data_IF_183502165075
#
_entry.id   IF_183502165075
#
_cell.length_a   1.000
_cell.length_b   1.000
_cell.length_c   1.000
_cell.angle_alpha   90.00
_cell.angle_beta   90.00
_cell.angle_gamma   90.00
#
_symmetry.space_group_name_H-M   'P 1'
#
loop_
_entity.id
_entity.type
_entity.pdbx_description
1 polymer ?
#
# COMPACT_ATOMS: atom_id res chain seq x y z
N UNK A 1 11.39 0.49 -21.15
CA UNK A 1 10.57 0.50 -22.58
C UNK A 1 8.71 0.62 -22.62
N UNK A 2 8.02 2.02 -22.85
CA UNK A 2 6.82 1.42 -22.59
C UNK A 2 6.37 0.71 -23.28
N UNK A 3 6.58 0.42 -24.39
CA UNK A 3 6.32 -0.27 -26.01
C UNK A 3 6.49 -1.81 -25.55
N UNK A 4 7.35 -1.93 -24.73
CA UNK A 4 7.39 -3.51 -24.06
C UNK A 4 6.34 -3.97 -22.76
N UNK A 5 5.65 -3.15 -22.21
CA UNK A 5 4.87 -3.15 -21.07
C UNK A 5 3.40 -3.18 -21.81
N UNK A 6 2.93 -2.31 -22.83
CA UNK A 6 2.29 -2.23 -23.61
C UNK A 6 1.92 -4.07 -24.51
N UNK A 7 2.50 -3.98 -24.91
CA UNK A 7 2.34 -5.78 -25.30
C UNK A 7 2.92 -6.96 -23.72
N UNK A 8 3.23 -6.50 -23.21
CA UNK A 8 2.73 -7.01 -21.94
C UNK A 8 1.39 -7.12 -21.17
N UNK A 9 1.39 -6.05 -21.14
CA UNK A 9 -0.60 -5.74 -20.84
C UNK A 9 -1.85 -6.73 -21.78
N UNK A 10 -1.42 -6.38 -23.33
CA UNK A 10 -2.61 -6.98 -24.44
C UNK A 10 -2.29 -8.56 -24.04
N UNK A 11 -1.07 -9.09 -23.51
CA UNK A 11 -1.05 -10.40 -23.47
C UNK A 11 -1.88 -10.58 -22.06
N UNK A 12 -1.56 -10.15 -21.26
CA UNK A 12 -2.46 -10.33 -19.90
C UNK A 12 -4.05 -9.91 -20.15
N UNK A 13 -4.13 -9.21 -20.92
CA UNK A 13 -5.55 -8.50 -21.33
C UNK A 13 -6.09 -9.74 -21.53
N UNK A 14 -5.80 -10.37 -22.96
CA UNK A 14 -6.30 -11.49 -23.28
C UNK A 14 -6.24 -12.78 -22.68
N UNK A 15 -5.31 -13.01 -21.77
CA UNK A 15 -5.65 -14.10 -20.25
C UNK A 15 -6.79 -13.88 -19.47
N UNK A 16 -6.91 -12.60 -19.38
CA UNK A 16 -8.21 -11.69 -18.40
C UNK A 16 -9.23 -11.82 -19.13
N UNK A 17 -9.35 -12.19 -20.45
CA UNK A 17 -10.67 -12.34 -21.63
C UNK A 17 -11.13 -13.39 -21.34
N UNK A 18 -10.00 -14.30 -20.91
CA UNK A 18 -10.72 -16.04 -20.90
C UNK A 18 -10.93 -15.88 -19.62
N UNK A 19 -9.64 -16.12 -18.82
CA UNK A 19 -10.27 -15.96 -16.85
C UNK A 19 -9.83 -14.99 -16.59
N UNK A 20 -10.99 -14.06 -15.97
CA UNK A 20 -11.24 -13.06 -15.64
C UNK A 20 -10.48 -12.54 -14.30
N UNK A 21 -10.69 -13.81 -13.63
CA UNK A 21 -9.72 -14.12 -12.08
C UNK A 21 -8.57 -15.03 -12.27
N UNK A 22 -7.85 -14.70 -13.11
CA UNK A 22 -6.69 -15.59 -13.31
C UNK A 22 -5.30 -15.01 -12.15
N UNK A 23 -5.24 -15.60 -11.07
CA UNK A 23 -4.76 -14.52 -10.00
C UNK A 23 -2.98 -13.67 -10.56
N UNK A 24 -2.38 -14.22 -11.16
CA UNK A 24 -1.03 -14.52 -12.17
C UNK A 24 -1.17 -13.08 -12.85
N UNK A 25 -2.49 -13.29 -13.74
CA UNK A 25 -2.68 -11.81 -15.04
C UNK A 25 -2.83 -10.75 -14.25
N UNK A 26 -3.71 -11.21 -13.02
CA UNK A 26 -4.30 -9.50 -12.11
C UNK A 26 -3.12 -8.87 -11.40
N UNK A 27 -1.99 -10.18 -11.45
CA UNK A 27 -1.04 -9.02 -10.41
C UNK A 27 -0.28 -9.11 -11.21
N UNK A 28 -0.11 -8.98 -12.76
CA UNK A 28 0.92 -8.67 -13.53
C UNK A 28 0.53 -7.66 -14.47
N UNK A 29 -1.11 -7.44 -14.33
CA UNK A 29 -1.64 -6.35 -14.72
C UNK A 29 -1.50 -5.35 -13.85
N UNK A 30 -1.84 -5.54 -12.43
CA UNK A 30 -1.61 -4.24 -11.68
C UNK A 30 -0.44 -3.92 -11.30
N UNK A 31 0.77 -4.69 -11.88
CA UNK A 31 2.70 -4.37 -11.95
C UNK A 31 2.68 -3.47 -12.98
N UNK A 32 2.21 -3.72 -14.19
CA UNK A 32 2.03 -2.46 -15.35
C UNK A 32 1.67 -1.43 -15.23
N UNK A 33 0.08 -1.60 -14.51
CA UNK A 33 -0.13 -0.34 -14.49
C UNK A 33 0.63 0.35 -13.54
N UNK A 34 1.52 0.14 -12.22
CA UNK A 34 2.05 0.48 -11.82
C UNK A 34 2.57 1.20 -11.78
N UNK A 35 3.68 0.14 -13.09
CA UNK A 35 4.88 1.05 -13.92
C UNK A 35 4.64 2.20 -15.15
N UNK A 36 3.06 2.06 -15.35
CA UNK A 36 2.54 3.29 -16.42
C UNK A 36 1.97 4.42 -15.21
N UNK A 37 2.33 4.53 -14.09
CA UNK A 37 1.62 5.45 -13.34
C UNK A 37 -0.26 5.23 -12.96
N UNK A 38 -0.45 4.48 -13.94
CA UNK A 38 -1.93 3.97 -12.85
C UNK A 38 -2.41 3.60 -11.52
N UNK A 39 -1.80 4.05 -10.53
CA UNK A 39 -2.05 3.58 -9.45
C UNK A 39 -3.22 3.03 -8.98
N UNK A 40 -4.32 3.77 -9.23
CA UNK A 40 -5.82 3.34 -8.79
C UNK A 40 -6.23 1.77 -9.51
N UNK A 41 -5.70 1.78 -10.60
CA UNK A 41 -5.78 0.52 -11.57
C UNK A 41 -5.04 -0.44 -10.78
N UNK A 42 -3.84 -0.16 -10.61
CA UNK A 42 -2.71 -1.38 -10.00
C UNK A 42 -3.03 -1.65 -8.69
N UNK A 43 -3.34 -0.90 -7.47
CA UNK A 43 -4.15 -1.33 -6.52
C UNK A 43 -5.39 -2.12 -6.26
N UNK A 44 -6.73 -2.01 -7.66
CA UNK A 44 -7.28 -3.04 -7.72
C UNK A 44 -7.36 -3.75 -8.06
N UNK A 45 -6.38 -3.95 -9.18
CA UNK A 45 -5.70 -5.23 -9.94
C UNK A 45 -4.89 -6.41 -8.66
N UNK A 46 -4.13 -5.91 -7.93
CA UNK A 46 -3.79 -6.53 -6.55
C UNK A 46 -4.55 -6.76 -5.81
N UNK A 47 -5.54 -6.32 -5.40
CA UNK A 47 -6.27 -6.76 -4.71
C UNK A 47 -7.41 -7.81 -5.44
N UNK A 48 -7.87 -7.49 -6.20
CA UNK A 48 -8.43 -8.80 -7.27
C UNK A 48 -7.93 -9.73 -6.80
N UNK A 49 -6.38 -10.02 -7.81
CA UNK A 49 -5.41 -11.00 -7.52
C UNK A 49 -5.38 -11.90 -6.30
N UNK A 50 -5.36 -11.18 -5.28
CA UNK A 50 -5.48 -11.77 -3.69
C UNK A 50 -7.12 -12.08 -3.29
N UNK A 51 -8.15 -11.74 -3.59
CA UNK A 51 -9.52 -12.30 -4.03
C UNK A 51 -9.01 -13.78 -4.64
N UNK A 52 -8.82 -13.63 -5.97
CA UNK A 52 -8.93 -14.93 -6.62
C UNK A 52 -7.63 -16.17 -6.15
N UNK A 53 -6.98 -15.68 -5.32
CA UNK A 53 -5.89 -16.40 -4.50
C UNK A 53 -5.28 -15.54 -3.61
N UNK A 54 -6.27 -16.37 -2.55
CA UNK A 54 -6.05 -15.53 -1.37
C UNK A 54 -4.63 -16.40 -0.45
N UNK A 55 -3.90 -17.07 -1.03
CA UNK A 55 -2.54 -17.50 -1.22
C UNK A 55 -1.60 -17.23 -1.56
N UNK A 56 -1.92 -15.92 -2.37
CA UNK A 56 -0.75 -15.16 -2.92
C UNK A 56 -0.23 -14.15 -2.55
N UNK A 57 0.84 -14.51 -1.16
CA UNK A 57 1.36 -13.35 -0.90
C UNK A 57 2.60 -12.60 -1.43
N UNK A 58 2.28 -12.36 -2.91
CA UNK A 58 2.86 -11.42 -3.59
C UNK A 58 2.19 -10.23 -3.54
N UNK A 59 0.56 -10.38 -4.14
CA UNK A 59 -0.12 -9.32 -4.10
C UNK A 59 -0.82 -8.39 -2.94
N UNK A 60 -0.68 -9.34 -1.85
CA UNK A 60 -0.97 -8.47 -0.53
C UNK A 60 0.24 -7.45 -0.06
N UNK A 61 1.44 -7.90 -0.27
CA UNK A 61 2.58 -7.22 -0.27
C UNK A 61 3.07 -6.26 -1.43
N UNK A 62 2.75 -6.39 -2.58
CA UNK A 62 2.34 -5.25 -3.58
C UNK A 62 1.62 -4.43 -2.98
N UNK A 63 0.17 -4.63 -3.45
CA UNK A 63 -0.80 -3.42 -2.51
C UNK A 63 -0.27 -2.61 -1.48
N UNK A 64 -0.01 -3.04 -0.24
CA UNK A 64 0.67 -2.81 1.03
C UNK A 64 1.81 -1.70 0.61
N UNK A 65 2.69 -1.76 -0.29
CA UNK A 65 4.36 -1.69 -0.55
C UNK A 65 4.08 0.03 -1.62
N UNK A 66 2.29 0.01 -2.21
CA UNK A 66 1.60 0.80 -3.14
C UNK A 66 0.94 1.99 -2.46
N UNK A 67 0.29 1.41 -1.61
CA UNK A 67 -0.32 2.08 -0.78
C UNK A 67 0.91 2.86 0.12
N UNK A 68 1.85 2.54 0.69
CA UNK A 68 2.75 3.39 1.87
C UNK A 68 3.42 4.60 0.95
N UNK A 69 3.99 3.89 -0.10
CA UNK A 69 4.14 4.99 -1.02
C UNK A 69 3.78 6.00 -1.55
N UNK A 70 2.34 5.79 -1.77
CA UNK A 70 1.64 6.88 -2.75
C UNK A 70 0.98 7.85 -1.01
N UNK A 71 0.91 7.08 0.03
CA UNK A 71 0.87 8.01 1.66
C UNK A 71 2.22 8.58 1.94
N UNK A 72 3.58 8.16 2.16
CA UNK A 72 4.68 8.52 2.96
C UNK A 72 5.88 8.95 1.74
N UNK A 73 6.27 8.99 0.90
CA UNK A 73 6.98 8.55 0.17
C UNK A 73 7.38 10.35 0.34
N UNK A 74 8.85 10.93 0.85
CA UNK A 74 9.12 12.21 0.49
C UNK A 74 9.13 12.83 -0.35
N UNK A 75 9.21 12.89 -1.51
CA UNK A 75 8.78 13.44 -2.93
C UNK A 75 7.16 13.11 -3.23
N UNK A 76 6.95 14.85 -3.43
CA UNK A 76 5.94 15.08 -3.19
C UNK A 76 4.87 14.38 -4.69
N UNK A 77 5.45 14.41 -6.34
CA UNK A 77 5.35 13.57 -6.93
C UNK A 77 5.08 12.58 -7.36
N UNK A 78 5.51 11.79 -6.37
CA UNK A 78 5.41 10.23 -6.39
C UNK A 78 4.26 9.58 -4.79
N UNK A 79 3.36 10.90 -4.48
CA UNK A 79 2.49 10.48 -3.51
C UNK A 79 1.03 10.82 -4.21
N UNK A 80 0.07 10.02 -3.70
CA UNK A 80 -1.53 10.32 -4.38
C UNK A 80 -2.03 9.69 -2.92
N UNK A 81 -2.12 10.80 -1.57
CA UNK A 81 -3.02 10.68 -0.25
C UNK A 81 -4.66 10.25 -0.92
N UNK A 82 -5.09 10.82 -1.80
CA UNK A 82 -6.50 10.40 -2.44
C UNK A 82 -6.70 8.92 -2.69
N UNK A 83 -5.96 8.51 -3.58
CA UNK A 83 -6.09 7.27 -4.27
C UNK A 83 -5.58 5.96 -2.90
N UNK A 84 -5.00 6.72 -2.79
CA UNK A 84 -3.84 5.23 -1.06
C UNK A 84 -5.20 5.38 -0.04
N UNK A 85 -5.61 6.50 0.50
CA UNK A 85 -6.96 6.48 1.30
C UNK A 85 -8.14 5.70 0.77
N UNK A 86 -8.42 5.76 -0.49
CA UNK A 86 -9.57 5.10 -0.75
C UNK A 86 -9.02 3.29 -1.38
N UNK A 87 -8.29 3.43 -1.67
CA UNK A 87 -7.38 1.50 -1.72
C UNK A 87 -7.05 1.51 -0.40
N UNK A 88 -6.95 1.57 0.41
CA UNK A 88 -6.90 1.19 1.85
C UNK A 88 -8.16 0.87 2.45
N UNK A 89 -8.93 1.79 2.53
CA UNK A 89 -10.24 1.68 2.90
C UNK A 89 -11.62 0.56 2.62
N UNK A 90 -11.21 0.34 1.27
CA UNK A 90 -11.77 -0.67 0.41
C UNK A 90 -11.37 -1.78 0.76
N UNK A 91 -9.94 -1.94 0.99
CA UNK A 91 -8.94 -3.10 1.39
C UNK A 91 -9.52 -3.89 2.47
N UNK A 92 -9.30 -2.72 3.67
CA UNK A 92 -9.94 -2.56 4.91
C UNK A 92 -11.43 -3.20 4.94
N UNK A 93 -12.41 -2.86 4.33
CA UNK A 93 -13.44 -3.36 4.22
C UNK A 93 -13.86 -4.88 3.52
N UNK A 94 -12.49 -5.13 2.56
CA UNK A 94 -13.07 -6.33 2.15
C UNK A 94 -12.16 -7.65 2.27
N UNK A 95 -10.81 -7.34 2.73
CA UNK A 95 -10.04 -8.60 3.51
C UNK A 95 -10.20 -8.07 5.10
N UNK A 96 -10.95 -7.23 5.83
CA UNK A 96 -11.00 -7.40 7.41
C UNK A 96 -9.74 -6.33 7.27
N UNK A 97 -9.50 -5.56 8.87
CA UNK A 97 -8.26 -4.39 9.34
C UNK A 97 -7.11 -5.45 9.77
N UNK A 98 -6.13 -5.48 9.65
CA UNK A 98 -5.18 -5.94 10.26
C UNK A 98 -4.69 -4.60 11.66
N UNK A 99 -3.64 -5.06 12.15
CA UNK A 99 -3.05 -3.52 12.78
C UNK A 99 -1.85 -2.68 11.74
N UNK A 100 -1.23 -3.26 10.65
CA UNK A 100 -0.23 -2.54 10.10
C UNK A 100 -1.11 -2.12 8.74
N UNK A 101 -2.61 -2.94 7.97
CA UNK A 101 -3.09 -2.43 7.12
C UNK A 101 -3.93 -1.04 8.18
N UNK A 102 -4.98 -1.14 9.35
CA UNK A 102 -4.79 0.45 9.67
C UNK A 102 -3.55 1.16 9.82
N UNK A 103 -2.95 0.81 10.01
CA UNK A 103 -1.31 1.65 9.96
C UNK A 103 -1.34 2.56 8.55
N UNK A 104 -1.44 1.85 7.86
CA UNK A 104 -1.22 2.46 6.26
C UNK A 104 -2.63 3.20 5.90
N UNK A 105 -3.43 2.99 5.96
CA UNK A 105 -4.82 3.77 6.09
C UNK A 105 -5.04 4.54 6.96
N UNK A 106 -4.24 5.06 8.22
CA UNK A 106 -3.84 6.08 8.98
C UNK A 106 -2.76 7.29 8.24
N UNK A 107 -1.95 6.82 7.67
CA UNK A 107 -1.01 7.44 6.76
C UNK A 107 -1.36 7.79 5.29
N UNK A 108 -2.33 7.22 4.82
CA UNK A 108 -3.01 7.64 4.20
C UNK A 108 -3.83 8.75 4.28
N UNK A 109 -4.56 8.91 5.39
CA UNK A 109 -5.83 10.04 6.00
C UNK A 109 -4.75 10.86 6.32
N UNK A 110 -3.51 11.03 6.77
CA UNK A 110 -3.01 12.09 7.23
C UNK A 110 -2.39 12.57 5.84
N UNK A 111 -1.93 11.81 5.19
CA UNK A 111 -1.27 12.70 3.60
C UNK A 111 -2.30 13.24 3.40
N UNK A 112 -3.69 13.23 3.61
CA UNK A 112 -4.73 13.77 2.74
C UNK A 112 -5.25 15.10 3.97
N UNK A 113 -4.27 15.64 4.89
CA UNK A 113 -4.46 16.42 5.92
C UNK A 113 -5.55 16.12 6.75
N UNK A 114 -6.58 14.41 6.67
CA UNK A 114 -7.53 14.30 8.06
C UNK A 114 -6.92 13.46 9.11
N UNK A 115 -6.09 14.18 9.96
CA UNK A 115 -5.49 13.99 11.56
C UNK A 115 -6.53 13.29 11.76
N UNK A 116 -7.54 13.95 12.63
CA UNK A 116 -8.92 13.54 13.02
C UNK A 116 -8.89 11.95 13.05
N UNK A 117 -9.14 11.75 11.41
CA UNK A 117 -9.29 10.66 11.23
C UNK A 117 -8.26 9.77 11.00
N UNK A 118 -6.80 9.97 10.85
CA UNK A 118 -5.80 8.95 11.31
C UNK A 118 -5.24 8.87 12.73
N UNK A 119 -5.82 9.51 13.65
CA UNK A 119 -5.63 9.46 14.84
C UNK A 119 -6.17 8.07 15.32
N UNK A 120 -7.73 8.49 14.99
CA UNK A 120 -9.02 7.49 15.17
C UNK A 120 -8.58 6.02 14.80
N UNK A 121 -8.10 5.91 13.51
CA UNK A 121 -7.85 4.57 12.86
C UNK A 121 -6.32 4.12 13.89
N UNK A 122 -5.33 5.06 14.53
CA UNK A 122 -3.87 4.47 15.12
C UNK A 122 -4.65 3.90 16.37
N UNK A 123 -5.43 4.78 16.88
CA UNK A 123 -6.10 4.14 18.24
C UNK A 123 -7.13 2.59 17.92
N UNK A 124 -7.49 2.28 16.72
CA UNK A 124 -7.91 1.67 16.81
C UNK A 124 -6.83 -0.09 16.13
N UNK A 125 -5.60 0.69 15.62
CA UNK A 125 -4.54 -0.36 15.07
C UNK A 125 -4.19 -1.22 16.59
N UNK A 126 -3.91 0.08 17.65
CA UNK A 126 -3.07 -0.29 18.93
C UNK A 126 -3.79 -1.17 19.56
N UNK A 127 -5.65 -0.78 19.33
CA UNK A 127 -6.77 -2.17 20.53
C UNK A 127 -6.30 -3.43 19.54
N UNK A 128 -6.01 -3.41 18.24
CA UNK A 128 -6.24 -4.59 17.52
C UNK A 128 -4.39 -5.51 18.03
N UNK A 129 -3.26 -4.58 17.94
CA UNK A 129 -2.09 -4.82 18.24
C UNK A 129 -2.08 -5.57 19.35
N UNK A 130 -2.59 -4.62 20.91
CA UNK A 130 -2.84 -5.31 22.05
C UNK A 130 -3.16 -6.20 22.33
N UNK A 131 -4.02 -6.92 21.50
CA UNK A 131 -5.08 -8.29 21.64
C UNK A 131 -3.92 -9.43 20.69
N UNK A 132 -3.01 -9.11 20.05
CA UNK A 132 -2.19 -9.90 19.62
C UNK A 132 -0.24 -9.54 20.36
N UNK A 133 -0.11 -9.54 21.58
CA UNK A 133 0.94 -9.12 22.35
C UNK A 133 2.18 -9.44 21.42
N UNK A 134 2.58 -10.33 20.42
CA UNK A 134 4.27 -10.91 20.23
C UNK A 134 4.31 -9.58 18.93
N UNK A 135 3.69 -8.47 19.11
CA UNK A 135 4.07 -7.27 17.65
C UNK A 135 4.15 -6.15 18.42
N UNK A 136 5.18 -5.99 19.60
CA UNK A 136 5.34 -4.69 20.38
C UNK A 136 6.39 -3.58 19.71
N UNK A 137 7.09 -4.03 18.80
CA UNK A 137 7.82 -2.88 18.13
C UNK A 137 6.71 -2.39 17.12
N UNK A 138 5.96 -2.40 16.38
CA UNK A 138 4.15 -1.79 15.76
C UNK A 138 4.09 -1.43 16.69
N UNK A 139 3.65 -1.56 17.56
CA UNK A 139 2.59 -0.57 18.75
C UNK A 139 3.82 0.38 19.13
N UNK A 140 4.88 0.11 19.78
CA UNK A 140 6.11 1.65 19.60
C UNK A 140 5.67 2.70 18.33
N UNK A 141 5.60 2.30 17.54
CA UNK A 141 5.45 3.02 15.81
C UNK A 141 4.10 3.71 15.78
N UNK A 142 3.00 2.59 15.84
CA UNK A 142 2.00 3.43 16.15
C UNK A 142 1.59 4.74 16.58
N UNK A 143 2.44 4.51 17.90
CA UNK A 143 2.08 5.33 19.13
C UNK A 143 2.95 6.93 18.89
N UNK A 144 4.21 6.71 17.92
CA UNK A 144 4.54 7.85 17.35
C UNK A 144 4.15 8.68 16.58
N UNK A 145 3.78 7.89 15.33
CA UNK A 145 2.21 8.03 14.69
C UNK A 145 1.67 9.17 15.32
N UNK A 146 0.85 8.62 15.95
CA UNK A 146 -0.16 9.23 16.81
C UNK A 146 0.00 10.64 17.43
N UNK A 147 1.30 10.77 17.86
CA UNK A 147 1.99 11.84 18.37
C UNK A 147 2.35 12.91 17.25
N UNK A 148 2.64 12.84 15.77
CA UNK A 148 2.94 13.44 14.84
C UNK A 148 1.66 13.87 14.37
N UNK A 149 0.83 12.77 14.22
CA UNK A 149 -0.67 13.41 13.58
C UNK A 149 -1.29 14.69 14.62
N UNK A 150 -1.32 14.34 15.80
CA UNK A 150 -1.72 15.05 16.73
C UNK A 150 -1.39 16.80 16.75
N UNK A 151 -0.19 16.51 16.08
CA UNK A 151 0.79 17.86 15.75
C UNK A 151 0.55 18.19 14.68
N UNK A 152 -0.47 17.61 13.38
CA UNK A 152 -0.72 17.90 12.30
C UNK A 152 0.25 17.72 11.00
N UNK A 153 1.48 16.47 11.89
CA UNK A 153 2.48 16.54 10.92
C UNK A 153 1.93 15.10 10.21
N UNK A 154 2.23 14.77 8.80
CA UNK A 154 1.63 13.84 8.52
C UNK A 154 3.33 12.93 8.38
N UNK A 155 3.09 11.48 8.72
CA UNK A 155 4.17 11.06 8.14
C UNK A 155 4.96 10.36 6.68
N UNK A 156 6.21 11.21 6.90
CA UNK A 156 6.98 10.68 5.96
C UNK A 156 8.36 9.68 6.28
N UNK A 157 8.55 8.71 5.19
CA UNK A 157 9.41 7.38 5.10
C UNK A 157 10.55 8.17 4.67
N UNK A 158 11.76 7.98 5.11
CA UNK A 158 13.10 8.29 4.75
C UNK A 158 12.93 7.54 3.42
N UNK A 159 13.16 7.67 1.98
CA UNK A 159 13.70 6.45 0.91
C UNK A 159 14.85 6.08 2.09
N UNK A 160 14.23 4.19 1.81
CA UNK A 160 15.55 3.47 2.11
C UNK A 160 17.05 4.18 1.28
N UNK A 161 17.74 4.43 2.56
CA UNK A 161 19.13 5.03 2.07
C UNK A 161 19.51 3.20 1.98
N UNK A 162 19.73 3.02 0.90
CA UNK A 162 20.23 1.51 0.06
C UNK A 162 22.00 2.30 0.32
N UNK A 163 22.35 1.26 1.56
CA UNK A 163 23.86 2.13 1.41
C UNK A 163 24.19 1.69 -0.08
N UNK A 164 24.97 3.07 -0.60
CA UNK A 164 25.43 3.05 -1.76
C UNK A 164 27.03 2.70 -1.31
N UNK A 165 27.57 2.20 -2.12
CA UNK A 165 28.92 1.19 -2.85
C UNK A 165 29.74 1.88 -2.15
N UNK A 166 30.17 0.80 -1.42
CA UNK A 166 31.60 0.71 -1.03
C UNK A 166 32.08 0.37 -2.62
N UNK A 167 32.63 1.54 -3.44
CA UNK A 167 34.09 0.90 -4.53
C UNK A 167 34.85 1.10 -3.41
N UNK A 168 35.29 -0.15 -3.29
CA UNK A 168 36.28 -0.47 -3.15
C UNK A 168 37.32 0.06 -4.33
N UNK A 169 38.04 1.20 -4.19
CA UNK A 169 39.80 1.33 -4.59
C UNK A 169 40.51 -0.16 -4.98
#
# INVERSE_FOLDING_TARGET
RLGDLDRAREGFDRVLALDPTHPTALFNAGWIAERQGNFAQALAAYAAALKSQPTLSLADRAHRALALRLATHPEASQRNGPVAREAMERWVREFGPTAQDLALLAAAQAECGDFPAAIATVDRALTLGERNPGKSAVLRGLESARKRYAMGQPLRLAPNRTPSAQQND
#
